data_IF_439015183214
#
_entry.id   IF_439015183214
#
_cell.length_a   1.000
_cell.length_b   1.000
_cell.length_c   1.000
_cell.angle_alpha   90.00
_cell.angle_beta   90.00
_cell.angle_gamma   90.00
#
_symmetry.space_group_name_H-M   'P 1'
#
loop_
_entity.id
_entity.type
_entity.pdbx_description
1 polymer ?
#
# COMPACT_ATOMS: atom_id res chain seq x y z
N UNK A 1 -9.25 27.25 -3.18
CA UNK A 1 -9.21 25.81 -2.00
C UNK A 1 -8.76 26.95 -1.12
N UNK A 2 -9.55 27.23 0.15
CA UNK A 2 -9.38 27.36 1.19
C UNK A 2 -8.45 26.38 2.27
N UNK A 3 -7.36 26.37 2.49
CA UNK A 3 -6.96 25.76 3.35
C UNK A 3 -6.51 25.97 4.92
N UNK A 4 -7.76 25.58 5.14
CA UNK A 4 -8.38 25.35 6.66
C UNK A 4 -7.16 25.34 7.72
N UNK A 5 -6.00 26.02 8.09
CA UNK A 5 -5.06 25.51 8.97
C UNK A 5 -5.08 24.71 10.07
N UNK A 6 -6.93 24.00 10.20
CA UNK A 6 -7.71 23.22 11.36
C UNK A 6 -8.19 21.87 11.14
N UNK A 7 -7.28 21.42 9.32
CA UNK A 7 -7.70 20.10 9.26
C UNK A 7 -7.36 18.71 10.10
N UNK A 8 -8.38 18.76 10.63
CA UNK A 8 -7.32 17.73 11.90
C UNK A 8 -7.03 16.31 11.44
N UNK A 9 -7.72 16.17 9.71
CA UNK A 9 -7.07 14.77 9.30
C UNK A 9 -5.75 14.96 7.99
N UNK A 10 -4.84 16.27 7.67
CA UNK A 10 -4.12 16.69 7.14
C UNK A 10 -3.32 15.40 7.43
N UNK A 11 -2.83 14.83 8.29
CA UNK A 11 -1.50 13.87 8.34
C UNK A 11 -2.41 12.38 7.73
N UNK A 12 -3.36 12.24 7.92
CA UNK A 12 -3.92 11.09 7.47
C UNK A 12 -4.50 10.95 5.39
N UNK A 13 -4.58 12.31 5.23
CA UNK A 13 -4.98 12.80 3.78
C UNK A 13 -3.25 12.05 3.39
N UNK A 14 -1.90 12.98 3.91
CA UNK A 14 -0.39 12.60 3.14
C UNK A 14 -0.38 11.55 2.84
N UNK A 15 -1.04 10.70 4.25
CA UNK A 15 -0.63 9.19 4.15
C UNK A 15 -1.64 8.30 3.06
N UNK A 16 -2.24 9.09 2.89
CA UNK A 16 -3.04 7.90 1.88
C UNK A 16 -3.63 8.73 0.80
N UNK A 17 -2.71 9.24 0.12
CA UNK A 17 -2.04 10.31 -1.25
C UNK A 17 -0.51 9.31 -1.53
N UNK A 18 0.21 9.39 -0.53
CA UNK A 18 1.44 8.96 -0.28
C UNK A 18 1.53 7.14 -0.66
N UNK A 19 0.64 6.25 0.34
CA UNK A 19 0.07 4.70 -0.10
C UNK A 19 -0.13 5.03 -1.60
N UNK A 20 -1.61 5.59 -1.54
CA UNK A 20 -2.00 5.48 -3.02
C UNK A 20 -1.32 5.77 -4.35
N UNK A 21 -0.01 6.47 -4.16
CA UNK A 21 1.21 6.96 -5.10
C UNK A 21 1.67 5.59 -5.15
N UNK A 22 2.69 5.70 -4.00
CA UNK A 22 3.58 4.53 -3.84
C UNK A 22 3.34 3.24 -4.05
N UNK A 23 2.25 2.89 -2.94
CA UNK A 23 1.63 1.07 -2.94
C UNK A 23 0.41 0.73 -4.14
N UNK A 24 0.07 2.06 -4.39
CA UNK A 24 -1.02 1.13 -5.65
C UNK A 24 -1.14 2.04 -7.02
N UNK A 25 -0.31 2.99 -7.31
CA UNK A 25 -0.02 3.13 -8.48
C UNK A 25 1.52 2.22 -9.22
N UNK A 26 2.73 3.01 -8.35
CA UNK A 26 3.87 2.68 -8.88
C UNK A 26 4.07 0.87 -8.73
N UNK A 27 3.97 0.67 -7.31
CA UNK A 27 4.56 -1.08 -7.14
C UNK A 27 2.84 -1.57 -8.41
N UNK A 28 1.46 -1.22 -8.49
CA UNK A 28 0.54 -1.56 -9.05
C UNK A 28 0.87 -1.63 -10.22
N UNK A 29 1.53 -0.54 -11.30
CA UNK A 29 1.96 -0.24 -12.74
C UNK A 29 3.30 -1.02 -12.78
N UNK A 30 3.93 -1.33 -11.80
CA UNK A 30 5.30 -2.25 -12.30
C UNK A 30 5.08 -3.70 -12.16
N UNK A 31 4.05 -4.00 -11.29
CA UNK A 31 3.95 -5.67 -11.56
C UNK A 31 2.72 -6.12 -12.42
N UNK A 32 1.92 -4.82 -13.33
CA UNK A 32 1.10 -5.10 -14.28
C UNK A 32 1.57 -5.02 -15.39
N UNK A 33 2.77 -4.04 -15.66
CA UNK A 33 3.66 -3.92 -17.03
C UNK A 33 4.93 -4.59 -17.07
N UNK A 34 5.71 -4.90 -15.83
CA UNK A 34 6.62 -5.39 -15.83
C UNK A 34 6.81 -6.92 -16.18
N UNK A 35 8.08 -6.92 -17.45
CA UNK A 35 8.35 -8.22 -17.78
C UNK A 35 9.07 -9.49 -17.03
N UNK A 36 8.47 -10.80 -17.14
CA UNK A 36 9.26 -11.43 -16.11
C UNK A 36 10.56 -11.49 -16.39
N UNK A 37 10.87 -11.10 -16.86
CA UNK A 37 12.40 -10.99 -16.89
C UNK A 37 13.74 -10.15 -16.26
N UNK A 38 12.64 -8.88 -16.10
CA UNK A 38 13.23 -8.15 -14.98
C UNK A 38 12.90 -8.53 -13.38
N UNK A 39 12.22 -9.24 -13.13
CA UNK A 39 11.91 -9.96 -12.31
C UNK A 39 13.26 -11.24 -11.82
N UNK A 40 13.79 -11.80 -13.10
CA UNK A 40 14.42 -13.03 -12.53
C UNK A 40 16.05 -11.63 -12.31
N UNK A 41 16.15 -11.05 -13.31
CA UNK A 41 16.98 -9.94 -12.85
C UNK A 41 17.27 -9.63 -11.71
N UNK A 42 16.17 -9.29 -10.60
CA UNK A 42 16.27 -8.55 -9.48
C UNK A 42 16.12 -9.93 -8.53
N UNK A 43 16.84 -11.37 -9.15
CA UNK A 43 16.52 -12.20 -8.25
C UNK A 43 15.31 -12.91 -6.98
N UNK A 44 14.38 -12.20 -7.77
CA UNK A 44 13.24 -12.20 -7.48
C UNK A 44 12.46 -13.79 -7.74
N UNK A 45 12.09 -14.52 -6.91
CA UNK A 45 11.59 -15.82 -7.32
C UNK A 45 9.94 -15.52 -7.36
N UNK A 46 9.56 -15.76 -8.85
CA UNK A 46 8.36 -15.66 -9.10
C UNK A 46 7.81 -17.13 -9.37
N UNK A 47 7.78 -17.63 -8.37
CA UNK A 47 6.86 -18.80 -8.54
C UNK A 47 5.47 -18.84 -8.85
N UNK A 48 5.56 -19.69 -10.11
CA UNK A 48 4.15 -19.70 -11.08
C UNK A 48 3.77 -18.28 -12.32
N UNK A 49 2.42 -18.35 -12.81
CA UNK A 49 1.84 -18.08 -13.75
C UNK A 49 1.99 -16.03 -13.51
N UNK A 50 2.98 -15.35 -14.39
CA UNK A 50 2.30 -13.90 -14.52
C UNK A 50 1.52 -13.31 -14.54
N UNK A 51 0.38 -14.37 -14.66
CA UNK A 51 -0.86 -13.47 -14.60
C UNK A 51 -1.51 -13.04 -13.75
N UNK A 52 -1.10 -13.67 -12.02
CA UNK A 52 -1.63 -13.59 -11.14
C UNK A 52 -1.07 -12.60 -10.42
N UNK A 53 0.59 -12.41 -10.70
CA UNK A 53 1.10 -10.67 -10.42
C UNK A 53 0.61 -9.86 -11.15
N UNK A 54 -0.16 -9.92 -12.58
CA UNK A 54 -0.71 -9.14 -12.86
C UNK A 54 -1.92 -8.21 -12.54
N UNK A 55 -2.91 -9.32 -12.10
CA UNK A 55 -4.06 -9.28 -11.30
C UNK A 55 -3.49 -8.54 -10.24
N UNK A 56 -2.88 -9.15 -8.94
CA UNK A 56 -1.95 -8.29 -8.43
C UNK A 56 -1.98 -6.58 -8.42
N UNK A 57 -1.35 -6.52 -9.32
CA UNK A 57 -1.15 -5.16 -10.15
C UNK A 57 -2.01 -4.79 -10.64
N UNK A 58 -3.32 -4.46 -11.27
CA UNK A 58 -4.30 -4.40 -11.34
C UNK A 58 -5.60 -3.99 -10.02
N UNK A 59 -4.98 -4.98 -9.25
CA UNK A 59 -5.76 -4.61 -8.03
C UNK A 59 -5.04 -3.38 -6.54
N UNK A 60 -3.59 -3.40 -7.17
CA UNK A 60 -3.18 -2.35 -6.48
C UNK A 60 -3.57 -0.88 -6.98
N UNK A 61 -3.60 -0.82 -8.25
CA UNK A 61 -3.76 0.60 -9.07
C UNK A 61 -5.28 0.79 -8.73
N UNK A 62 -6.08 -0.23 -8.60
CA UNK A 62 -7.58 0.26 -7.61
C UNK A 62 -7.76 0.55 -6.51
N UNK A 63 -6.90 0.31 -5.71
CA UNK A 63 -6.39 0.36 -4.52
C UNK A 63 -5.78 2.10 -4.39
N UNK A 64 -4.87 2.08 -5.43
CA UNK A 64 -4.57 3.36 -5.35
C UNK A 64 -5.34 4.56 -5.77
N UNK A 65 -6.39 4.28 -6.83
CA UNK A 65 -6.90 5.31 -7.16
C UNK A 65 -8.22 5.33 -6.15
N UNK A 66 -8.53 4.11 -5.30
CA UNK A 66 -9.37 4.53 -3.65
C UNK A 66 -9.05 5.21 -3.04
N UNK A 67 -7.55 5.11 -2.43
CA UNK A 67 -6.82 6.00 -1.40
C UNK A 67 -7.06 7.25 -1.87
N UNK A 68 -6.79 7.51 -3.24
CA UNK A 68 -6.50 8.97 -3.76
C UNK A 68 -7.70 9.87 -3.77
N UNK A 69 -8.52 9.07 -4.27
CA UNK A 69 -9.62 9.55 -4.13
C UNK A 69 -10.49 9.91 -2.66
N UNK A 70 -10.18 8.89 -1.90
CA UNK A 70 -10.56 8.95 -0.49
C UNK A 70 -9.56 10.13 0.28
N UNK A 71 -8.69 10.67 0.12
CA UNK A 71 -7.64 11.65 0.31
C UNK A 71 -7.80 12.75 -0.39
N UNK A 72 -8.86 12.73 -1.20
CA UNK A 72 -9.76 14.23 -1.69
C UNK A 72 -11.00 14.23 -0.95
N UNK A 73 -11.57 13.93 -0.35
CA UNK A 73 -13.20 13.46 0.33
C UNK A 73 -13.02 14.68 1.48
N UNK A 74 -13.95 15.62 0.89
CA UNK A 74 -13.73 16.73 2.61
C UNK A 74 -14.36 16.40 4.09
N UNK A 75 -15.22 15.58 3.81
CA UNK A 75 -15.30 14.60 5.26
C UNK A 75 -14.77 13.00 5.37
N UNK A 76 -13.91 12.53 6.09
CA UNK A 76 -13.66 11.14 6.40
C UNK A 76 -14.73 10.56 6.84
N UNK A 77 -15.59 9.37 6.73
CA UNK A 77 -16.31 8.60 7.25
C UNK A 77 -15.63 7.79 7.40
N UNK A 78 -16.15 7.04 8.54
CA UNK A 78 -15.35 5.76 9.83
C UNK A 78 -15.88 4.77 8.82
N UNK A 79 -16.71 4.36 7.61
CA UNK A 79 -16.29 3.21 6.52
C UNK A 79 -15.14 3.50 6.07
N UNK A 80 -14.80 4.30 5.50
CA UNK A 80 -13.09 4.81 4.65
C UNK A 80 -12.55 4.49 5.54
N UNK A 81 -12.66 5.41 6.61
CA UNK A 81 -11.03 4.94 7.84
C UNK A 81 -11.56 3.24 8.08
N UNK A 82 -12.26 2.63 8.19
CA UNK A 82 -12.15 1.34 8.38
C UNK A 82 -11.69 0.20 7.25
N UNK A 83 -12.35 0.62 5.81
CA UNK A 83 -11.83 -0.10 5.11
C UNK A 83 -10.41 0.25 4.29
N UNK A 84 -10.14 1.28 4.51
CA UNK A 84 -8.23 1.88 4.32
C UNK A 84 -7.71 0.83 5.50
N UNK A 85 -7.86 1.18 6.79
CA UNK A 85 -7.34 0.13 7.56
C UNK A 85 -7.30 -1.33 7.47
N UNK A 86 -8.78 -1.79 7.11
CA UNK A 86 -8.37 -3.26 7.06
C UNK A 86 -7.91 -3.86 6.03
N UNK A 87 -7.84 -2.98 4.71
CA UNK A 87 -6.83 -2.93 3.36
C UNK A 87 -5.01 -3.40 3.81
N UNK A 88 -4.66 -2.09 4.51
CA UNK A 88 -3.35 -1.86 5.05
C UNK A 88 -2.76 -2.73 5.64
N UNK A 89 -3.47 -3.46 6.73
CA UNK A 89 -3.48 -4.67 7.87
C UNK A 89 -3.55 -5.94 7.11
N UNK A 90 -4.56 -6.32 6.05
CA UNK A 90 -4.37 -7.20 5.32
C UNK A 90 -2.87 -7.67 4.17
N UNK A 91 -2.65 -6.05 3.73
CA UNK A 91 -0.90 -6.38 3.26
C UNK A 91 -0.17 -6.18 3.62
N UNK A 92 -0.14 -5.43 5.07
CA UNK A 92 0.96 -6.01 6.09
C UNK A 92 0.79 -7.50 6.78
N UNK A 93 0.11 -8.09 7.06
CA UNK A 93 0.06 -9.47 6.80
C UNK A 93 0.42 -10.33 6.24
N UNK A 94 0.33 -10.29 4.68
CA UNK A 94 0.66 -10.64 3.74
C UNK A 94 2.38 -10.83 3.74
N UNK A 95 2.78 -9.33 3.64
CA UNK A 95 3.91 -9.23 3.59
C UNK A 95 5.25 -10.08 4.39
N UNK A 96 4.10 -9.82 6.01
CA UNK A 96 4.50 -10.28 7.17
C UNK A 96 4.68 -11.93 6.71
N UNK A 97 3.91 -12.63 6.49
CA UNK A 97 3.79 -14.33 6.31
C UNK A 97 5.10 -14.92 4.65
N UNK A 98 4.70 -14.15 3.56
CA UNK A 98 5.91 -13.99 2.72
C UNK A 98 7.53 -13.86 3.55
N UNK A 99 7.83 -12.98 4.26
CA UNK A 99 9.09 -13.02 4.96
C UNK A 99 8.83 -14.42 5.96
N UNK A 100 8.24 -14.91 6.51
CA UNK A 100 7.87 -15.97 7.36
C UNK A 100 8.08 -17.42 6.56
N UNK A 101 7.61 -17.53 5.63
CA UNK A 101 7.92 -18.39 4.38
C UNK A 101 8.95 -18.24 3.85
N UNK A 102 9.93 -17.34 3.99
CA UNK A 102 11.05 -17.40 2.94
C UNK A 102 10.90 -16.90 1.51
N UNK A 103 9.25 -16.40 1.28
CA UNK A 103 8.92 -16.50 -0.33
C UNK A 103 10.15 -14.99 -0.76
N UNK A 104 10.50 -14.34 0.06
CA UNK A 104 11.26 -13.24 0.04
C UNK A 104 12.17 -13.23 -0.04
N UNK A 105 13.31 -14.22 -0.23
CA UNK A 105 14.70 -14.13 -0.02
C UNK A 105 15.14 -13.32 -0.99
N UNK A 106 15.33 -12.15 -0.35
CA UNK A 106 15.68 -10.48 -1.12
C UNK A 106 17.02 -10.59 -0.66
N UNK A 107 17.50 -11.46 -1.63
CA UNK A 107 19.88 -11.34 -2.03
C UNK A 107 20.36 -10.14 -1.87
N UNK A 108 19.15 -9.16 -2.71
CA UNK A 108 19.85 -7.31 -2.39
C UNK A 108 19.74 -6.79 -1.27
N UNK A 109 19.98 -6.29 -1.08
CA UNK A 109 20.17 -5.02 -0.03
C UNK A 109 18.99 -3.61 -0.58
N UNK A 110 18.99 -3.90 -1.81
CA UNK A 110 18.11 -2.74 -2.27
C UNK A 110 16.51 -3.32 -2.18
N UNK A 111 16.42 -4.37 -2.18
CA UNK A 111 14.93 -4.92 -2.28
C UNK A 111 14.44 -5.47 -0.91
N UNK A 112 15.74 -5.68 -0.12
CA UNK A 112 15.31 -5.63 1.63
C UNK A 112 14.73 -4.45 1.63
N UNK A 113 15.53 -3.15 1.79
CA UNK A 113 15.08 -1.67 2.12
C UNK A 113 13.60 -1.35 1.21
N UNK A 114 13.33 -1.89 0.32
CA UNK A 114 11.84 -1.70 -0.38
C UNK A 114 10.76 -2.65 0.27
N UNK A 115 11.50 -4.07 0.58
CA UNK A 115 10.36 -4.82 1.59
C UNK A 115 10.04 -4.04 2.76
N UNK A 116 11.05 -3.55 3.78
CA UNK A 116 11.07 -3.04 5.16
C UNK A 116 10.20 -1.45 4.60
N UNK A 117 10.11 -0.94 3.72
CA UNK A 117 9.48 0.16 3.40
C UNK A 117 7.92 0.25 3.09
N UNK A 118 7.48 -0.87 2.11
CA UNK A 118 6.64 -1.21 1.86
C UNK A 118 5.80 -1.80 3.18
N UNK A 119 6.38 -2.06 4.25
CA UNK A 119 5.75 -3.54 4.93
C UNK A 119 5.94 -1.48 6.33
N UNK A 120 6.20 -0.89 6.23
CA UNK A 120 6.17 0.20 6.92
C UNK A 120 5.05 0.88 6.51
N UNK A 121 5.14 0.96 5.50
CA UNK A 121 3.99 2.06 4.80
C UNK A 121 2.65 1.58 4.85
N UNK A 122 2.52 0.47 4.96
CA UNK A 122 1.40 -0.87 5.46
C UNK A 122 1.02 -0.43 6.79
N UNK A 123 2.01 -0.44 7.85
CA UNK A 123 1.66 -0.21 9.08
C UNK A 123 1.07 1.33 9.25
N UNK A 124 1.86 2.28 8.99
CA UNK A 124 1.70 3.29 9.18
C UNK A 124 -0.33 3.44 8.56
N UNK A 125 -0.13 3.12 7.53
CA UNK A 125 -1.73 2.82 7.02
C UNK A 125 -2.82 2.45 7.97
N UNK A 126 -2.56 1.14 7.96
CA UNK A 126 -3.50 0.18 9.70
C UNK A 126 -3.29 1.28 10.88
N UNK A 127 -2.35 1.72 11.06
CA UNK A 127 -2.00 2.38 12.75
C UNK A 127 -2.89 3.95 12.79
N UNK A 128 -2.16 4.82 11.82
CA UNK A 128 -3.25 5.97 11.76
C UNK A 128 -4.46 6.23 11.82
N UNK A 129 -5.09 5.67 10.90
CA UNK A 129 -6.94 5.73 10.88
C UNK A 129 -7.37 5.50 12.66
N UNK A 130 -7.17 4.46 13.00
CA UNK A 130 -7.58 4.28 14.54
C UNK A 130 -8.00 5.14 15.49
N UNK A 131 -6.66 6.29 15.41
CA UNK A 131 -6.58 7.72 15.99
C UNK A 131 -7.75 8.20 15.93
N UNK A 132 -8.63 8.11 14.69
CA UNK A 132 -9.37 8.61 13.82
C UNK A 132 -10.86 8.46 14.31
N UNK A 133 -10.85 7.04 13.89
CA UNK A 133 -11.75 5.64 14.70
C UNK A 133 -11.99 5.88 15.90
N UNK A 134 -11.18 5.93 16.62
CA UNK A 134 -11.61 6.38 18.05
C UNK A 134 -11.93 7.89 18.74
N UNK A 135 -11.24 8.56 17.74
CA UNK A 135 -11.77 10.06 18.84
C UNK A 135 -13.31 10.41 18.61
N UNK A 136 -13.80 9.88 17.74
CA UNK A 136 -15.55 10.41 17.81
C UNK A 136 -16.16 11.71 17.28
N UNK A 137 -14.74 12.56 16.84
CA UNK A 137 -14.84 13.72 16.01
C UNK A 137 -14.47 13.95 14.88
#
# INVERSE_FOLDING_TARGET
MAYTLGDPFRPLRLLLRLNGIIIGLLLGLFLLVAPGSLFLRWELAVPGALWLLRLNGANLIALGCFLLIAAGQDTMNRVLLFTATLTHVLWALTLFFAYLQQELVLGSVVGQLLFVLLFVLCLLGAVLPLRYIRSGT
#
